data_IF_394496695634
#
_entry.id   IF_394496695634
#
_cell.length_a   1.000
_cell.length_b   1.000
_cell.length_c   1.000
_cell.angle_alpha   90.00
_cell.angle_beta   90.00
_cell.angle_gamma   90.00
#
_symmetry.space_group_name_H-M   'P 1'
#
loop_
_entity.id
_entity.type
_entity.pdbx_description
1 polymer ?
#
# COMPACT_ATOMS: atom_id res chain seq x y z
N UNK A 1 6.16 -4.67 26.88
CA UNK A 1 5.79 -3.90 27.52
C UNK A 1 5.01 -3.18 27.44
N UNK A 2 3.96 -2.95 28.95
CA UNK A 2 2.04 -2.39 28.84
C UNK A 2 2.57 -0.64 28.55
N UNK A 3 3.54 -0.05 28.82
CA UNK A 3 3.87 1.26 29.00
C UNK A 3 5.17 1.63 27.87
N UNK A 4 4.74 2.31 27.30
CA UNK A 4 5.64 3.01 26.02
C UNK A 4 5.92 4.61 26.04
N UNK A 5 7.11 4.94 25.58
CA UNK A 5 7.13 6.42 26.18
C UNK A 5 6.57 7.36 24.57
N UNK A 6 6.51 6.75 23.55
CA UNK A 6 6.50 7.01 22.41
C UNK A 6 5.59 5.30 21.30
N UNK A 7 4.50 5.47 21.60
CA UNK A 7 3.53 4.04 21.02
C UNK A 7 3.07 4.54 19.43
N UNK A 8 3.93 3.85 18.70
CA UNK A 8 4.11 4.15 17.22
C UNK A 8 3.03 2.70 16.68
N UNK A 9 1.77 3.72 16.34
CA UNK A 9 0.60 3.19 15.39
C UNK A 9 1.07 2.73 13.82
N UNK A 10 1.74 1.65 13.63
CA UNK A 10 2.43 0.84 12.50
C UNK A 10 1.29 -0.06 11.55
N UNK A 11 0.19 -0.38 12.18
CA UNK A 11 -0.34 -1.13 11.35
C UNK A 11 -1.73 -1.09 10.97
N UNK A 12 -2.13 0.52 11.59
CA UNK A 12 -3.23 0.64 11.57
C UNK A 12 -4.01 0.61 13.07
N UNK A 13 -5.39 0.99 13.35
CA UNK A 13 -5.84 -0.02 14.58
C UNK A 13 -6.31 -1.53 14.51
N UNK A 14 -6.07 -2.17 15.11
CA UNK A 14 -6.41 -3.97 14.94
C UNK A 14 -8.30 -4.48 15.20
N UNK A 15 -8.84 -3.47 15.66
CA UNK A 15 -10.27 -3.79 15.15
C UNK A 15 -10.69 -3.37 13.86
N UNK A 16 -10.43 -2.57 13.10
CA UNK A 16 -10.34 -2.10 11.94
C UNK A 16 -9.59 -3.00 10.88
N UNK A 17 -8.39 -3.30 11.42
CA UNK A 17 -7.93 -4.50 10.43
C UNK A 17 -8.16 -5.84 10.33
N UNK A 18 -9.46 -5.99 11.52
CA UNK A 18 -10.45 -7.40 11.72
C UNK A 18 -11.58 -7.04 10.66
N UNK A 19 -12.00 -6.06 10.47
CA UNK A 19 -13.77 -5.64 10.10
C UNK A 19 -12.76 -5.59 8.51
N UNK A 20 -11.33 -5.14 8.36
CA UNK A 20 -11.45 -5.31 6.49
C UNK A 20 -10.86 -6.82 6.78
N UNK A 21 -10.17 -7.47 7.22
CA UNK A 21 -9.44 -8.72 6.81
C UNK A 21 -10.38 -9.74 7.16
N UNK A 22 -11.67 -10.03 7.95
CA UNK A 22 -12.07 -11.36 8.25
C UNK A 22 -13.61 -10.79 7.64
N UNK A 23 -14.36 -11.53 6.84
CA UNK A 23 -15.65 -11.44 6.35
C UNK A 23 -16.70 -11.53 7.49
N UNK A 24 -16.41 -12.44 8.43
CA UNK A 24 -17.55 -12.66 9.74
C UNK A 24 -17.49 -11.49 10.83
N UNK A 25 -16.35 -10.53 10.83
CA UNK A 25 -16.63 -9.64 10.92
C UNK A 25 -18.03 -8.38 11.00
N UNK A 26 -18.51 -8.68 9.81
CA UNK A 26 -19.78 -8.28 9.70
C UNK A 26 -20.73 -8.34 10.22
N UNK A 27 -20.81 -9.36 10.77
CA UNK A 27 -22.16 -10.04 11.46
C UNK A 27 -21.83 -10.57 12.99
N UNK A 28 -23.20 -10.02 14.09
CA UNK A 28 -22.50 -9.88 15.43
C UNK A 28 -21.98 -10.85 16.10
N UNK A 29 -22.50 -11.89 15.64
CA UNK A 29 -21.77 -13.12 16.18
C UNK A 29 -20.51 -13.48 15.72
N UNK A 30 -20.21 -13.21 14.73
CA UNK A 30 -18.14 -12.73 14.14
C UNK A 30 -17.96 -12.04 14.91
N UNK A 31 -18.37 -10.89 15.66
CA UNK A 31 -17.30 -10.13 16.05
C UNK A 31 -17.56 -10.47 17.40
N UNK A 32 -18.50 -11.39 17.93
CA UNK A 32 -18.02 -11.94 18.87
C UNK A 32 -17.07 -13.27 19.24
N UNK A 33 -17.18 -14.05 18.55
CA UNK A 33 -16.37 -15.66 17.94
C UNK A 33 -14.99 -14.72 17.80
N UNK A 34 -14.66 -13.94 16.80
CA UNK A 34 -13.61 -12.99 16.50
C UNK A 34 -12.46 -12.47 17.87
N UNK A 35 -13.87 -11.90 19.10
CA UNK A 35 -13.04 -11.43 20.19
C UNK A 35 -13.13 -12.73 21.40
N UNK A 36 -13.61 -14.10 21.05
CA UNK A 36 -12.91 -15.06 21.40
C UNK A 36 -11.74 -15.89 21.26
N UNK A 37 -11.13 -15.12 20.17
CA UNK A 37 -9.48 -15.82 19.51
C UNK A 37 -8.88 -15.23 20.42
N UNK A 38 -7.96 -16.07 21.37
CA UNK A 38 -6.97 -15.83 22.09
C UNK A 38 -6.27 -14.68 21.36
N UNK A 39 -5.71 -14.87 20.88
CA UNK A 39 -4.82 -13.31 19.53
C UNK A 39 -5.28 -12.27 19.25
N UNK A 40 -6.65 -12.11 18.95
CA UNK A 40 -7.40 -11.12 18.56
C UNK A 40 -8.12 -10.42 20.16
N UNK A 41 -8.32 -11.13 21.16
CA UNK A 41 -8.63 -10.63 22.41
C UNK A 41 -7.26 -10.16 22.93
N UNK A 42 -5.81 -10.56 22.96
CA UNK A 42 -5.22 -10.29 23.45
C UNK A 42 -4.52 -9.01 22.69
N UNK A 43 -4.72 -8.72 21.56
CA UNK A 43 -4.37 -7.61 21.05
C UNK A 43 -5.24 -6.51 21.51
N UNK A 44 -6.95 -6.30 21.00
CA UNK A 44 -7.29 -5.52 21.71
C UNK A 44 -7.61 -5.15 22.79
N UNK A 45 -6.81 -6.62 24.18
CA UNK A 45 -6.79 -6.25 25.30
C UNK A 45 -5.73 -4.82 25.39
N UNK A 46 -4.27 -5.58 24.67
CA UNK A 46 -2.84 -4.31 25.16
C UNK A 46 -3.81 -3.09 24.54
N UNK A 47 -4.11 -3.31 23.23
CA UNK A 47 -4.66 -1.61 22.51
C UNK A 47 -5.43 -0.93 23.65
N UNK A 48 -6.26 -1.55 24.54
CA UNK A 48 -7.41 -0.62 25.64
C UNK A 48 -6.55 -0.42 26.80
N UNK A 49 -5.77 -1.59 27.02
CA UNK A 49 -5.12 -0.54 28.11
C UNK A 49 -4.28 0.08 27.78
N UNK A 50 -2.83 0.16 26.55
CA UNK A 50 -2.04 1.40 26.30
C UNK A 50 -2.88 2.57 26.24
N UNK A 51 -4.35 2.48 25.32
CA UNK A 51 -4.68 3.69 25.17
C UNK A 51 -5.69 4.47 26.09
N UNK A 52 -6.38 3.44 27.13
CA UNK A 52 -7.67 4.16 28.20
C UNK A 52 -6.75 4.22 28.98
N UNK A 53 -5.81 3.34 29.21
CA UNK A 53 -4.89 3.66 30.62
C UNK A 53 -4.11 4.85 30.95
N UNK A 54 -3.38 5.58 29.17
CA UNK A 54 -2.73 6.66 28.63
C UNK A 54 -1.14 6.12 29.20
N UNK A 55 -0.87 4.70 29.06
CA UNK A 55 -0.02 4.29 29.29
C UNK A 55 1.31 4.53 28.09
N UNK A 56 1.32 6.00 27.80
CA UNK A 56 2.18 6.69 26.39
C UNK A 56 2.33 7.35 26.94
N UNK A 57 3.17 8.58 26.33
CA UNK A 57 3.34 10.04 26.29
C UNK A 57 3.05 10.60 24.91
N UNK A 58 3.65 9.97 23.87
CA UNK A 58 3.67 10.51 23.03
C UNK A 58 2.52 9.76 21.93
N UNK A 59 1.90 9.55 20.90
CA UNK A 59 1.13 8.34 20.31
C UNK A 59 1.94 8.85 18.53
N UNK A 60 2.30 8.12 17.48
CA UNK A 60 3.19 8.54 16.25
C UNK A 60 1.95 7.55 15.58
N UNK A 61 1.09 7.99 14.26
CA UNK A 61 0.71 7.24 13.33
C UNK A 61 1.46 7.52 11.98
N UNK A 62 1.29 6.18 11.03
CA UNK A 62 1.48 6.61 9.91
C UNK A 62 0.96 6.98 9.03
N UNK A 63 -0.13 7.40 9.10
CA UNK A 63 -1.49 8.30 8.18
C UNK A 63 -2.18 8.37 9.05
N UNK A 64 -2.93 9.66 8.72
CA UNK A 64 -4.72 10.03 9.11
C UNK A 64 -5.37 9.24 9.17
N UNK A 65 -5.51 8.65 8.50
CA UNK A 65 -6.71 7.18 8.57
C UNK A 65 -6.16 6.37 9.75
N UNK A 66 -5.01 5.42 10.17
CA UNK A 66 -4.82 5.61 11.44
C UNK A 66 -4.97 6.19 12.76
N UNK A 67 -4.75 7.56 12.22
CA UNK A 67 -5.22 8.71 13.59
C UNK A 67 -6.89 8.50 13.64
N UNK A 68 -7.33 8.85 12.86
CA UNK A 68 -8.85 8.80 12.90
C UNK A 68 -9.46 7.25 13.24
N UNK A 69 -8.95 5.88 13.47
CA UNK A 69 -9.54 4.74 13.33
C UNK A 69 -9.30 4.74 15.40
N UNK A 70 -7.97 5.25 15.66
CA UNK A 70 -7.59 5.15 17.01
C UNK A 70 -8.56 6.24 18.00
N UNK A 71 -8.91 7.42 17.04
CA UNK A 71 -9.54 8.51 17.81
C UNK A 71 -11.03 8.15 18.20
N UNK A 72 -11.12 7.79 17.14
CA UNK A 72 -13.20 6.47 16.79
C UNK A 72 -13.19 5.37 18.11
N UNK A 73 -11.98 4.62 18.20
CA UNK A 73 -12.23 3.39 18.61
C UNK A 73 -11.97 3.88 20.64
N UNK A 74 -10.50 4.66 20.51
CA UNK A 74 -10.05 4.47 22.10
C UNK A 74 -10.44 6.20 22.50
N UNK A 75 -11.24 7.20 22.10
CA UNK A 75 -11.91 8.73 22.33
C UNK A 75 -10.36 9.49 23.47
N UNK A 76 -8.86 9.13 22.56
CA UNK A 76 -8.17 10.08 23.09
C UNK A 76 -7.89 11.64 22.64
N UNK A 77 -7.17 12.23 22.82
CA UNK A 77 -7.44 13.26 22.81
C UNK A 77 -6.43 13.77 21.56
N UNK A 78 -6.94 14.69 20.68
CA UNK A 78 -6.51 14.67 19.04
C UNK A 78 -4.70 15.28 19.49
N UNK A 79 -4.71 15.92 19.94
CA UNK A 79 -3.16 16.37 20.47
C UNK A 79 -1.82 15.64 21.04
N UNK A 80 -2.22 14.61 21.27
CA UNK A 80 -1.68 13.28 21.88
C UNK A 80 -1.22 12.51 20.83
N UNK A 81 -1.88 12.85 19.50
CA UNK A 81 -1.31 12.14 18.22
C UNK A 81 -0.68 12.92 17.41
N UNK A 82 0.20 12.70 17.02
CA UNK A 82 1.30 13.26 15.83
C UNK A 82 1.28 12.30 14.78
N UNK A 83 1.08 12.88 13.40
CA UNK A 83 1.45 11.93 12.24
C UNK A 83 3.12 11.84 11.66
N UNK A 84 3.77 10.73 11.42
CA UNK A 84 5.10 10.70 10.74
C UNK A 84 4.87 9.41 9.31
N UNK A 85 4.22 10.18 8.35
CA UNK A 85 4.17 9.32 7.26
C UNK A 85 5.97 8.25 7.09
N UNK A 86 5.19 7.29 6.74
CA UNK A 86 6.45 6.26 6.29
C UNK A 86 7.52 7.28 5.51
N UNK A 87 8.67 7.20 5.53
CA UNK A 87 9.43 7.15 4.06
C UNK A 87 10.00 6.03 3.58
N UNK A 88 10.79 6.38 2.27
CA UNK A 88 11.15 5.62 1.34
C UNK A 88 12.50 6.42 1.09
N UNK A 89 13.16 5.03 0.74
CA UNK A 89 14.82 5.32 0.53
C UNK A 89 14.77 5.94 -1.01
N UNK A 90 14.55 6.96 -1.40
CA UNK A 90 15.16 7.17 -2.38
C UNK A 90 16.37 7.05 -3.45
N UNK A 91 17.24 6.13 -2.95
CA UNK A 91 18.72 6.15 -3.91
C UNK A 91 18.81 4.72 -4.15
N UNK A 92 17.70 3.53 -3.05
CA UNK A 92 17.84 2.63 -3.94
C UNK A 92 16.41 2.34 -4.92
N UNK A 93 15.63 3.01 -4.51
CA UNK A 93 14.07 3.17 -5.17
C UNK A 93 14.16 4.68 -6.29
N UNK A 94 14.66 4.58 -7.85
CA UNK A 94 14.83 5.48 -8.15
C UNK A 94 14.63 5.53 -9.84
N UNK A 95 14.35 6.32 -10.51
CA UNK A 95 14.12 6.21 -11.73
C UNK A 95 15.71 5.17 -12.70
N UNK A 96 16.78 6.06 -11.97
CA UNK A 96 17.70 5.39 -12.48
C UNK A 96 17.75 3.62 -12.55
N UNK A 97 17.02 3.02 -11.62
CA UNK A 97 17.57 1.85 -11.65
C UNK A 97 16.56 0.80 -13.24
N UNK A 98 15.85 1.59 -13.88
CA UNK A 98 15.38 1.41 -15.42
C UNK A 98 16.35 1.24 -16.20
N UNK A 99 17.43 2.14 -16.27
CA UNK A 99 18.72 2.07 -17.26
C UNK A 99 19.15 0.95 -17.18
N UNK A 100 19.55 -0.01 -15.75
CA UNK A 100 20.64 -1.03 -15.55
C UNK A 100 20.06 -2.17 -15.51
N UNK A 101 18.03 -2.34 -14.93
CA UNK A 101 17.31 -3.83 -14.57
C UNK A 101 16.06 -3.77 -15.61
N UNK A 102 15.68 -2.79 -15.92
CA UNK A 102 14.36 -3.20 -16.88
C UNK A 102 14.96 -4.11 -18.07
N UNK A 103 15.67 -3.90 -18.91
CA UNK A 103 15.73 -5.20 -20.08
C UNK A 103 15.97 -6.48 -19.81
N UNK A 104 16.79 -6.90 -18.52
CA UNK A 104 17.04 -7.99 -18.26
C UNK A 104 15.88 -8.73 -17.25
N UNK A 105 14.94 -7.71 -16.27
CA UNK A 105 13.91 -8.13 -15.44
C UNK A 105 12.96 -8.61 -16.73
N UNK A 106 12.58 -7.75 -17.44
CA UNK A 106 11.53 -7.80 -18.87
C UNK A 106 11.82 -9.01 -19.26
N UNK A 107 13.16 -9.73 -20.01
CA UNK A 107 13.43 -10.86 -20.96
C UNK A 107 13.25 -12.04 -20.11
N UNK A 108 13.51 -11.92 -18.60
CA UNK A 108 13.68 -13.10 -17.80
C UNK A 108 12.02 -13.18 -17.63
N UNK A 109 11.21 -12.44 -17.52
CA UNK A 109 9.64 -12.83 -17.40
C UNK A 109 8.76 -12.69 -18.79
N UNK A 110 9.73 -12.55 -19.51
CA UNK A 110 9.15 -12.44 -21.36
C UNK A 110 8.17 -11.56 -21.69
N UNK A 111 8.69 -10.24 -21.24
CA UNK A 111 8.17 -9.01 -21.56
C UNK A 111 8.53 -8.31 -22.74
N UNK A 112 8.10 -7.73 -23.87
CA UNK A 112 8.52 -7.56 -24.85
C UNK A 112 8.67 -5.69 -24.55
N UNK A 113 9.57 -5.32 -25.16
CA UNK A 113 9.73 -3.82 -25.04
C UNK A 113 8.64 -2.81 -25.24
N UNK A 114 7.34 -3.68 -26.44
CA UNK A 114 6.33 -2.45 -26.81
C UNK A 114 4.80 -3.06 -25.68
N UNK A 115 5.34 -4.15 -24.42
CA UNK A 115 4.14 -4.12 -23.89
C UNK A 115 4.15 -3.17 -22.54
N UNK A 116 3.27 -2.60 -22.00
CA UNK A 116 3.13 -2.25 -20.90
C UNK A 116 3.02 -2.97 -19.76
N UNK A 117 4.08 -2.90 -18.66
CA UNK A 117 4.26 -4.06 -17.47
C UNK A 117 3.22 -3.07 -16.54
N UNK A 118 2.29 -3.73 -15.44
CA UNK A 118 1.35 -3.22 -14.80
C UNK A 118 1.78 -4.36 -13.57
N UNK A 119 2.68 -3.69 -12.47
CA UNK A 119 3.22 -4.12 -11.26
C UNK A 119 2.43 -4.37 -10.00
N UNK A 120 1.83 -5.30 -9.59
CA UNK A 120 1.13 -5.50 -8.14
C UNK A 120 2.39 -6.22 -6.92
N UNK A 121 2.61 -5.27 -6.02
CA UNK A 121 3.63 -5.72 -4.93
C UNK A 121 2.87 -6.18 -3.53
N UNK A 122 3.33 -7.09 -3.22
CA UNK A 122 3.48 -7.37 -1.85
C UNK A 122 2.89 -8.63 -1.46
N UNK A 123 2.81 -8.87 0.54
CA UNK A 123 2.13 -9.97 0.75
C UNK A 123 1.07 -9.77 1.02
N UNK A 124 0.11 -11.16 0.82
CA UNK A 124 -1.45 -10.97 1.24
C UNK A 124 -2.39 -10.29 0.40
N UNK A 125 -2.45 -11.17 -0.93
CA UNK A 125 -3.08 -10.14 -2.57
C UNK A 125 -4.17 -10.11 -2.28
N UNK A 126 -4.94 -11.23 -0.85
CA UNK A 126 -6.49 -10.85 -0.76
C UNK A 126 -6.71 -9.68 -0.43
N UNK A 127 -6.26 -9.16 0.67
CA UNK A 127 -6.47 -7.70 1.35
C UNK A 127 -5.64 -6.52 0.53
N UNK A 128 -4.82 -6.77 -0.36
CA UNK A 128 -4.06 -5.39 -1.22
C UNK A 128 -5.04 -5.51 -2.73
N UNK A 129 -5.91 -6.41 -2.70
CA UNK A 129 -6.97 -6.40 -3.87
C UNK A 129 -6.18 -7.31 -5.06
N UNK A 130 -5.42 -8.03 -5.32
CA UNK A 130 -4.97 -8.71 -6.53
C UNK A 130 -5.79 -8.84 -7.79
N UNK A 131 -7.25 -9.10 -7.00
CA UNK A 131 -8.43 -9.75 -7.59
C UNK A 131 -8.93 -8.83 -8.59
N UNK A 132 -8.73 -7.18 -8.09
CA UNK A 132 -9.88 -6.13 -8.72
C UNK A 132 -8.52 -5.97 -9.50
N UNK A 133 -6.98 -5.95 -9.56
CA UNK A 133 -5.92 -5.93 -10.88
C UNK A 133 -6.71 -6.96 -12.03
N UNK A 134 -6.91 -8.14 -11.62
CA UNK A 134 -6.74 -9.08 -12.07
C UNK A 134 -8.27 -8.92 -13.37
N UNK A 135 -9.30 -8.83 -12.73
CA UNK A 135 -10.84 -8.16 -12.97
C UNK A 135 -10.39 -7.00 -13.95
N UNK A 136 -9.83 -5.97 -13.28
CA UNK A 136 -10.19 -4.68 -14.41
C UNK A 136 -8.76 -4.88 -15.66
N UNK A 137 -7.84 -5.91 -15.45
CA UNK A 137 -6.93 -6.02 -16.87
C UNK A 137 -8.12 -7.18 -17.78
N UNK A 138 -9.00 -7.66 -16.96
CA UNK A 138 -9.39 -8.76 -17.99
C UNK A 138 -11.39 -7.66 -18.95
N UNK A 139 -11.07 -6.52 -18.14
CA UNK A 139 -12.17 -5.44 -19.06
C UNK A 139 -11.86 -4.54 -20.09
N UNK A 140 -10.09 -4.91 -20.27
CA UNK A 140 -9.58 -4.31 -21.21
C UNK A 140 -8.81 -5.42 -22.85
N UNK A 141 -9.03 -4.69 -23.45
CA UNK A 141 -9.17 -5.29 -24.82
C UNK A 141 -8.04 -5.86 -25.01
N UNK A 142 -7.88 -7.03 -25.86
CA UNK A 142 -7.00 -8.07 -25.99
C UNK A 142 -5.83 -7.57 -26.89
N UNK A 143 -6.15 -6.35 -28.40
CA UNK A 143 -5.11 -5.98 -28.69
C UNK A 143 -4.51 -4.85 -28.03
N UNK A 144 -4.32 -4.71 -26.48
CA UNK A 144 -3.61 -3.55 -25.96
C UNK A 144 -2.24 -4.96 -25.25
N UNK A 145 -1.34 -4.37 -25.54
CA UNK A 145 0.08 -5.63 -25.14
C UNK A 145 0.25 -5.27 -23.87
N UNK A 146 -0.76 -5.41 -22.70
CA UNK A 146 -0.55 -5.00 -21.28
C UNK A 146 -0.32 -6.65 -20.32
N UNK A 147 0.56 -6.60 -19.86
CA UNK A 147 0.86 -7.59 -18.79
C UNK A 147 0.88 -7.44 -17.02
N UNK A 148 0.66 -7.93 -16.37
CA UNK A 148 0.43 -8.13 -15.01
C UNK A 148 1.93 -8.38 -14.36
N UNK A 149 2.63 -8.21 -13.50
CA UNK A 149 3.96 -9.16 -13.08
C UNK A 149 3.25 -8.51 -11.74
N UNK A 150 3.11 -9.73 -10.93
CA UNK A 150 2.58 -9.94 -9.27
C UNK A 150 4.18 -10.20 -8.61
N UNK A 151 4.45 -9.73 -7.58
CA UNK A 151 6.02 -9.98 -6.80
C UNK A 151 4.91 -9.55 -5.44
N UNK A 152 5.22 -11.19 -4.86
CA UNK A 152 5.27 -11.23 -3.25
C UNK A 152 4.89 -12.50 -3.02
N UNK A 153 3.96 -12.46 -1.65
CA UNK A 153 3.74 -13.41 -0.98
C UNK A 153 2.10 -14.04 -1.07
N UNK A 154 1.73 -15.13 -1.39
CA UNK A 154 -0.10 -15.18 -1.46
C UNK A 154 -0.19 -16.23 -2.19
N UNK A 155 -1.37 -16.79 -2.07
CA UNK A 155 -2.08 -17.64 -2.31
C UNK A 155 -2.31 -17.89 -3.93
N UNK A 156 -1.31 -17.68 -4.64
CA UNK A 156 -1.22 -17.62 -6.48
C UNK A 156 -2.33 -18.49 -7.00
N UNK A 157 -2.03 -20.15 -6.59
CA UNK A 157 -3.13 -20.84 -7.50
C UNK A 157 -4.33 -19.89 -7.09
N UNK A 158 -4.94 -19.59 -6.20
CA UNK A 158 -6.63 -18.56 -6.30
C UNK A 158 -6.46 -17.73 -7.51
N UNK A 159 -5.72 -16.68 -8.17
CA UNK A 159 -5.18 -16.16 -8.93
C UNK A 159 -4.87 -16.50 -10.30
N UNK A 160 -4.36 -17.89 -10.39
CA UNK A 160 -4.39 -18.50 -11.53
C UNK A 160 -5.96 -19.16 -12.03
N UNK A 161 -6.20 -19.55 -10.94
CA UNK A 161 -7.81 -19.96 -11.24
C UNK A 161 -8.58 -18.87 -12.02
N UNK A 162 -8.67 -17.51 -11.39
CA UNK A 162 -8.98 -16.40 -11.66
C UNK A 162 -8.84 -15.98 -12.73
N UNK A 163 -7.63 -15.54 -13.02
CA UNK A 163 -7.18 -15.47 -14.80
C UNK A 163 -7.64 -16.08 -15.78
N UNK A 164 -7.53 -17.65 -15.30
CA UNK A 164 -7.64 -18.66 -16.47
C UNK A 164 -9.50 -18.81 -16.59
N UNK A 165 -10.51 -18.14 -15.36
CA UNK A 165 -11.71 -18.16 -15.84
C UNK A 165 -11.98 -16.39 -16.70
N UNK A 166 -11.14 -16.03 -16.47
CA UNK A 166 -11.25 -13.93 -17.00
C UNK A 166 -10.58 -14.69 -18.45
N UNK A 167 -10.16 -15.89 -19.24
CA UNK A 167 -9.35 -16.23 -20.17
C UNK A 167 -8.09 -15.35 -20.17
N UNK A 168 -7.45 -14.46 -19.73
CA UNK A 168 -6.14 -13.53 -19.40
C UNK A 168 -5.07 -14.06 -18.84
N UNK A 169 -4.66 -15.99 -18.68
CA UNK A 169 -3.49 -16.53 -17.87
C UNK A 169 -2.09 -16.05 -18.58
N UNK A 170 -2.41 -15.57 -20.13
CA UNK A 170 -1.38 -15.20 -20.77
C UNK A 170 -0.74 -14.09 -20.58
N UNK A 171 -1.64 -13.18 -19.54
CA UNK A 171 -1.09 -11.89 -19.64
C UNK A 171 -0.97 -11.83 -17.85
N UNK A 172 -1.27 -12.81 -16.87
CA UNK A 172 -0.51 -12.53 -15.85
C UNK A 172 0.70 -13.23 -15.24
N UNK A 173 2.07 -12.68 -14.93
CA UNK A 173 2.76 -13.12 -14.37
C UNK A 173 3.22 -12.78 -13.04
N UNK A 174 3.53 -14.22 -12.40
CA UNK A 174 3.75 -14.11 -11.27
C UNK A 174 4.93 -14.72 -10.57
N UNK A 175 6.09 -13.78 -10.17
CA UNK A 175 7.39 -13.47 -9.79
C UNK A 175 7.87 -14.35 -8.45
N UNK A 176 6.97 -14.51 -7.47
CA UNK A 176 6.99 -15.15 -6.27
C UNK A 176 7.96 -13.77 -5.43
N UNK A 177 8.24 -14.32 -4.70
CA UNK A 177 9.07 -13.53 -3.41
C UNK A 177 10.39 -12.52 -4.16
N UNK A 178 10.97 -11.88 -4.50
CA UNK A 178 12.06 -10.94 -4.80
C UNK A 178 12.97 -10.50 -3.90
N UNK A 179 14.11 -10.87 -4.02
CA UNK A 179 15.05 -10.26 -2.85
C UNK A 179 15.10 -9.06 -3.07
N UNK A 180 15.30 -8.65 -4.42
CA UNK A 180 15.66 -7.12 -5.20
C UNK A 180 14.66 -6.56 -5.69
N UNK A 181 13.51 -6.06 -4.72
CA UNK A 181 12.16 -5.65 -5.32
C UNK A 181 12.44 -4.48 -6.30
N UNK A 182 13.40 -3.36 -5.73
CA UNK A 182 13.83 -2.34 -6.97
C UNK A 182 14.65 -2.84 -8.58
N UNK A 183 14.36 -3.91 -8.41
CA UNK A 183 14.52 -4.49 -9.89
C UNK A 183 13.33 -4.76 -10.80
N UNK A 184 12.20 -4.92 -9.88
CA UNK A 184 10.70 -5.54 -10.93
C UNK A 184 10.25 -3.99 -10.70
N UNK A 185 10.28 -2.75 -9.72
CA UNK A 185 9.90 -1.60 -10.09
C UNK A 185 10.64 -1.05 -11.33
N UNK A 186 11.89 -1.30 -11.19
CA UNK A 186 12.26 -0.60 -12.78
C UNK A 186 11.89 -1.18 -14.33
N UNK A 187 11.48 -2.34 -13.60
CA UNK A 187 10.66 -3.22 -15.22
C UNK A 187 9.59 -2.62 -15.31
N UNK A 188 9.11 -2.00 -14.26
CA UNK A 188 7.46 -1.61 -14.51
C UNK A 188 6.85 -0.31 -15.54
N UNK A 189 6.12 0.02 -15.74
CA UNK A 189 5.63 0.92 -16.19
C UNK A 189 3.99 1.62 -15.37
N UNK A 190 3.24 0.95 -14.80
CA UNK A 190 1.95 1.43 -13.98
C UNK A 190 2.34 0.55 -12.98
N UNK A 191 2.11 1.12 -11.60
CA UNK A 191 1.83 0.09 -10.43
C UNK A 191 0.27 0.07 -10.01
N UNK A 192 -0.32 -0.80 -9.50
CA UNK A 192 -1.87 -1.09 -9.42
C UNK A 192 -1.98 -1.31 -8.19
N UNK A 193 -2.67 -0.83 -6.96
CA UNK A 193 -2.50 -1.12 -5.02
C UNK A 193 -4.19 -0.86 -4.95
N UNK A 194 -4.89 -1.18 -5.17
CA UNK A 194 -6.29 -1.51 -5.16
C UNK A 194 -6.52 -1.99 -3.41
N UNK A 195 -6.18 -1.82 -2.60
CA UNK A 195 -6.17 -2.63 -1.56
C UNK A 195 -7.50 -2.25 -0.90
N UNK A 196 -7.80 -3.31 -0.41
CA UNK A 196 -9.44 -3.35 0.58
C UNK A 196 -8.52 -2.31 1.74
N UNK A 197 -7.96 -2.13 2.32
CA UNK A 197 -7.30 -2.66 3.88
C UNK A 197 -5.88 -1.60 4.00
N UNK A 198 -5.01 -0.99 3.63
CA UNK A 198 -3.41 -0.66 4.23
C UNK A 198 -3.37 0.62 5.04
N UNK A 199 -2.91 0.90 6.23
CA UNK A 199 -2.12 1.62 7.03
C UNK A 199 -1.53 2.43 6.31
N UNK A 200 -0.70 2.30 4.69
CA UNK A 200 -0.28 3.34 4.55
C UNK A 200 -0.21 2.68 3.28
N UNK A 201 0.77 1.80 3.11
CA UNK A 201 1.18 1.02 1.55
C UNK A 201 2.38 1.83 0.86
N UNK A 202 3.73 1.34 1.22
CA UNK A 202 4.74 1.75 1.99
C UNK A 202 4.78 1.09 -0.31
N UNK A 203 4.42 0.23 -0.82
CA UNK A 203 4.73 -0.76 -1.79
C UNK A 203 4.11 0.60 -2.69
N UNK A 204 3.02 1.42 -2.71
CA UNK A 204 3.19 2.26 -3.44
C UNK A 204 4.03 3.60 -3.81
N UNK A 205 4.56 4.09 -1.88
CA UNK A 205 5.84 4.73 -2.08
C UNK A 205 7.02 4.67 -3.18
N UNK A 206 7.20 3.29 -2.78
CA UNK A 206 8.57 2.76 -3.16
C UNK A 206 8.45 2.64 -5.02
N UNK A 207 7.20 2.37 -5.75
CA UNK A 207 6.34 3.01 -6.89
C UNK A 207 6.52 4.38 -7.22
N UNK A 208 5.96 5.23 -6.75
CA UNK A 208 6.29 6.57 -6.71
C UNK A 208 7.54 6.82 -7.04
N UNK A 209 8.60 6.59 -5.81
CA UNK A 209 9.91 6.83 -5.62
C UNK A 209 10.69 6.20 -6.68
N UNK A 210 10.64 5.20 -7.49
CA UNK A 210 10.73 4.70 -8.56
C UNK A 210 10.17 5.14 -9.82
N UNK A 211 9.65 6.43 -10.21
CA UNK A 211 9.37 7.11 -11.01
C UNK A 211 7.66 6.45 -11.86
N UNK A 212 7.10 5.68 -11.17
CA UNK A 212 6.11 4.93 -11.75
C UNK A 212 5.05 5.79 -11.30
N UNK A 213 3.65 6.00 -11.66
CA UNK A 213 2.59 6.55 -11.59
C UNK A 213 1.98 4.88 -10.93
N UNK A 214 0.90 5.67 -10.00
CA UNK A 214 0.66 4.32 -9.01
C UNK A 214 -1.40 4.65 -9.32
N UNK A 215 -1.91 3.79 -8.94
CA UNK A 215 -3.36 3.52 -9.57
C UNK A 215 -3.35 2.74 -7.97
N UNK A 216 -3.98 4.05 -6.61
CA UNK A 216 -3.95 3.16 -5.25
C UNK A 216 -5.58 3.74 -4.76
N UNK A 217 -5.89 3.09 -3.66
CA UNK A 217 -7.54 2.90 -3.48
C UNK A 217 -7.48 3.87 -2.23
N UNK A 218 -8.64 4.65 -1.97
CA UNK A 218 -8.75 5.58 -0.99
C UNK A 218 -8.78 5.27 0.17
N UNK A 219 -8.75 3.68 0.90
CA UNK A 219 -8.40 3.06 2.04
C UNK A 219 -6.70 2.35 2.05
N UNK A 220 -5.78 2.74 1.29
CA UNK A 220 -4.92 2.98 1.81
C UNK A 220 -4.45 4.13 2.38
N UNK A 221 -3.49 4.37 3.83
CA UNK A 221 -3.05 5.78 4.00
C UNK A 221 -1.90 6.52 2.57
N UNK A 222 -1.04 6.02 1.79
CA UNK A 222 -0.65 6.20 0.80
C UNK A 222 -1.25 7.54 -0.36
N UNK A 223 -2.74 7.06 -0.05
CA UNK A 223 -3.47 8.07 -0.53
C UNK A 223 -3.89 9.39 -0.42
N UNK A 224 -3.49 9.48 0.93
CA UNK A 224 -3.13 10.78 1.28
C UNK A 224 -2.41 11.77 1.20
N UNK A 225 -0.98 11.42 0.40
CA UNK A 225 0.26 11.57 0.25
C UNK A 225 -0.46 12.02 -1.80
N UNK A 226 -1.21 11.40 -2.23
CA UNK A 226 -1.23 11.60 -3.67
C UNK A 226 -2.22 12.22 -3.78
N UNK A 227 -2.04 13.29 -5.08
CA UNK A 227 -2.65 14.21 -6.20
C UNK A 227 -3.19 13.78 -7.24
N UNK A 228 -4.59 13.14 -6.40
CA UNK A 228 -5.48 12.63 -7.69
C UNK A 228 -5.37 13.24 -9.33
N UNK A 229 -5.35 12.00 -10.34
CA UNK A 229 -4.24 12.45 -11.03
C UNK A 229 -3.72 13.32 -12.18
N UNK A 230 -2.66 14.01 -11.07
CA UNK A 230 -1.78 14.87 -10.96
C UNK A 230 -0.24 13.21 -10.74
N UNK A 231 -0.13 12.93 -9.96
CA UNK A 231 0.94 11.79 -9.56
C UNK A 231 0.48 10.57 -9.20
N UNK A 232 -1.15 10.72 -9.71
CA UNK A 232 -1.22 8.84 -9.48
C UNK A 232 -2.94 9.48 -9.33
N UNK A 233 -3.68 8.02 -9.73
CA UNK A 233 -4.95 8.06 -9.25
C UNK A 233 -5.36 6.95 -8.05
N UNK A 234 -6.61 7.72 -7.32
CA UNK A 234 -7.46 7.09 -5.85
C UNK A 234 -8.41 6.35 -6.47
N UNK A 235 -9.00 5.13 -6.43
CA UNK A 235 -9.73 4.70 -6.21
C UNK A 235 -11.09 4.64 -5.39
N UNK A 236 -12.19 5.22 -5.71
CA UNK A 236 -13.11 5.14 -4.49
C UNK A 236 -13.44 3.68 -4.12
N UNK A 237 -13.88 3.57 -3.01
CA UNK A 237 -14.54 2.36 -2.33
C UNK A 237 -16.15 2.19 -2.08
N UNK A 238 -16.55 1.56 -2.88
CA UNK A 238 -16.45 0.48 -3.09
C UNK A 238 -15.41 0.17 -4.06
N UNK A 239 -14.28 -1.14 -3.92
CA UNK A 239 -13.54 -0.40 -4.94
C UNK A 239 -13.97 -1.56 -6.56
N UNK A 240 -14.34 -0.43 -7.75
CA UNK A 240 -14.65 -1.03 -8.84
C UNK A 240 -13.37 -2.04 -9.78
N UNK A 241 -13.74 -2.82 -10.17
CA UNK A 241 -12.63 -3.28 -11.50
C UNK A 241 -12.51 -2.38 -12.46
N UNK A 242 -13.84 -1.79 -12.97
CA UNK A 242 -13.79 -1.08 -14.37
C UNK A 242 -13.43 0.51 -13.99
N UNK A 243 -13.10 1.11 -13.05
CA UNK A 243 -12.94 2.33 -12.71
C UNK A 243 -11.31 2.06 -12.92
N UNK A 244 -10.47 1.01 -11.95
CA UNK A 244 -8.92 0.73 -12.59
C UNK A 244 -8.86 0.56 -14.15
N UNK A 245 -9.48 -0.09 -14.83
CA UNK A 245 -9.47 -0.73 -16.35
C UNK A 245 -9.38 1.11 -16.62
N UNK A 246 -10.18 1.96 -16.33
CA UNK A 246 -10.27 3.50 -17.15
C UNK A 246 -9.18 3.90 -17.02
N UNK A 247 -8.51 4.42 -15.69
CA UNK A 247 -7.13 4.51 -15.30
C UNK A 247 -6.13 3.82 -15.85
N UNK A 248 -6.07 2.61 -16.00
CA UNK A 248 -4.86 1.76 -16.92
C UNK A 248 -5.05 2.30 -18.42
N UNK A 249 -6.35 2.51 -19.15
CA UNK A 249 -6.24 2.60 -20.26
C UNK A 249 -5.43 4.72 -20.36
N UNK A 250 -5.81 5.04 -19.36
CA UNK A 250 -5.27 6.47 -19.52
C UNK A 250 -3.68 6.62 -19.38
N UNK A 251 -3.39 5.84 -18.48
CA UNK A 251 -1.92 5.12 -18.77
C UNK A 251 -1.32 4.83 -19.68
N UNK A 252 -2.16 4.07 -20.86
CA UNK A 252 -1.31 3.46 -21.84
C UNK A 252 -0.94 4.89 -22.67
N UNK A 253 -1.25 6.19 -22.87
CA UNK A 253 -0.78 7.02 -22.76
C UNK A 253 0.50 6.89 -22.64
N UNK A 254 1.82 7.69 -23.02
CA UNK A 254 3.28 7.55 -22.71
C UNK A 254 3.25 8.61 -22.36
N UNK A 255 3.02 9.69 -22.84
CA UNK A 255 3.54 10.99 -22.18
C UNK A 255 2.61 11.21 -20.60
N UNK A 256 1.40 10.78 -20.55
CA UNK A 256 1.07 10.54 -19.48
C UNK A 256 0.92 10.02 -18.09
N UNK A 257 1.49 8.97 -18.87
CA UNK A 257 2.44 8.22 -17.89
C UNK A 257 3.61 9.06 -17.69
N UNK A 258 4.58 8.86 -18.58
CA UNK A 258 5.91 9.75 -17.76
C UNK A 258 5.68 11.21 -17.23
N UNK A 259 4.64 11.75 -17.54
CA UNK A 259 4.58 13.49 -16.70
C UNK A 259 4.02 12.81 -15.20
N UNK A 260 3.45 11.64 -15.50
CA UNK A 260 2.60 11.32 -14.15
C UNK A 260 3.68 10.61 -13.15
N UNK A 261 4.21 9.90 -13.46
CA UNK A 261 5.36 9.11 -13.00
C UNK A 261 6.82 9.99 -12.25
N UNK A 262 6.88 11.11 -13.26
CA UNK A 262 7.89 12.15 -12.61
C UNK A 262 7.03 13.36 -11.80
N UNK A 263 6.20 13.36 -11.92
CA UNK A 263 4.99 13.80 -10.79
C UNK A 263 5.39 12.94 -9.45
N UNK A 264 5.14 11.76 -9.76
CA UNK A 264 4.78 10.83 -8.41
C UNK A 264 6.19 10.68 -7.55
N UNK A 265 7.45 10.49 -8.40
CA UNK A 265 8.66 10.97 -8.09
C UNK A 265 8.77 11.82 -7.14
N UNK A 266 8.97 12.93 -7.28
CA UNK A 266 8.91 14.57 -6.85
C UNK A 266 7.98 14.27 -5.71
N UNK A 267 6.92 13.98 -5.46
CA UNK A 267 5.71 13.82 -4.35
C UNK A 267 6.30 12.81 -3.51
N UNK A 268 7.13 11.69 -3.83
CA UNK A 268 7.85 10.66 -2.52
C UNK A 268 9.37 11.29 -2.28
N UNK A 269 10.17 12.13 -3.03
CA UNK A 269 11.38 12.64 -2.62
C UNK A 269 11.07 13.56 -0.98
N UNK A 270 9.82 14.07 -1.01
CA UNK A 270 9.33 15.13 0.22
C UNK A 270 9.34 13.84 1.39
N UNK A 271 8.98 12.68 0.86
CA UNK A 271 9.08 11.65 2.03
C UNK A 271 10.01 10.70 2.32
N UNK A 272 11.27 11.13 1.79
CA UNK A 272 12.37 10.20 2.12
C UNK A 272 12.69 10.00 3.21
N UNK A 273 13.23 8.56 3.57
CA UNK A 273 13.87 8.23 4.87
C UNK A 273 14.49 9.21 6.06
N UNK A 274 15.13 10.54 5.14
CA UNK A 274 15.72 11.43 6.05
C UNK A 274 15.02 12.39 6.30
N UNK A 275 13.40 12.38 5.75
CA UNK A 275 12.00 13.67 6.43
C UNK A 275 11.66 12.75 7.34
N UNK A 276 11.44 12.01 6.84
CA UNK A 276 11.09 10.52 8.29
C UNK A 276 12.19 10.73 9.74
N UNK A 277 13.42 10.39 9.35
CA UNK A 277 14.46 10.42 10.47
C UNK A 277 13.84 12.33 10.87
N UNK A 278 14.32 12.83 10.89
CA UNK A 278 14.10 14.54 11.53
C UNK A 278 12.68 14.36 12.13
N UNK A 279 11.30 14.14 11.34
CA UNK A 279 10.24 14.35 12.02
C UNK A 279 10.18 13.74 13.39
N UNK A 280 10.93 12.38 13.43
CA UNK A 280 11.14 11.14 14.45
C UNK A 280 12.01 11.10 15.71
N UNK A 281 13.09 12.17 15.20
CA UNK A 281 14.04 12.62 16.12
C UNK A 281 13.19 14.08 16.75
N UNK A 282 12.23 14.89 16.07
CA UNK A 282 11.57 15.98 16.65
C UNK A 282 10.51 15.57 18.16
N UNK A 283 9.76 14.41 17.79
CA UNK A 283 9.11 13.62 18.40
C UNK A 283 9.49 13.03 19.58
N UNK A 284 11.06 12.74 19.36
CA UNK A 284 12.24 12.11 20.75
C UNK A 284 12.34 13.31 21.57
N UNK A 285 12.79 14.46 20.72
CA UNK A 285 13.28 15.61 21.69
C UNK A 285 11.83 16.28 22.38
N UNK A 286 10.59 16.13 22.06
CA UNK A 286 9.31 16.53 22.72
C UNK A 286 9.05 15.89 23.43
N UNK A 287 9.71 14.73 23.71
CA UNK A 287 9.15 13.94 25.02
C UNK A 287 10.42 13.68 26.05
N UNK A 288 11.34 13.98 25.50
CA UNK A 288 12.67 14.19 26.45
C UNK A 288 12.37 15.69 27.14
N UNK A 289 11.89 16.62 26.66
CA UNK A 289 11.66 18.13 26.99
C UNK A 289 10.62 18.07 28.15
N UNK A 290 9.76 17.02 27.98
CA UNK A 290 8.85 17.14 28.78
C UNK A 290 9.38 16.49 30.24
N UNK A 291 10.78 15.89 30.09
CA UNK A 291 11.37 15.56 31.61
C UNK A 291 12.06 16.24 32.59
N UNK A 292 12.14 17.55 31.48
CA UNK A 292 12.52 18.47 32.40
C UNK A 292 11.67 19.67 33.03
#
# INVERSE_FOLDING_TARGET
TLFQDIYRVGGGCHWDYMMHTYPIMRTAFGRIAMCLNPRHSCLLLLEKIIFKQKRYRQITCISEQCRREILHHYKLPANDIEIIYNGVDTDVFTPRMRLQYRDAVREKYHVTSDEVLLLFVGSGFKRKGLHHTIEALSLIDRSKKIKLLVAGRGRMRKYLKLAQKKGITDRVIFAGVCKHIQEIYAAGDIFVFPSEYDAFGTACLEAMASGLPVIASRTSGVSEIISHRTDGFIINHPIAAKEIADYIKVLLEKETRENMGAAARKTSETFSFNANVVKTLDIYQKVLNIHR
#
